data_IF_081698198466
#
_entry.id   IF_081698198466
#
_cell.length_a   1.000
_cell.length_b   1.000
_cell.length_c   1.000
_cell.angle_alpha   90.00
_cell.angle_beta   90.00
_cell.angle_gamma   90.00
#
_symmetry.space_group_name_H-M   'P 1'
#
loop_
_entity.id
_entity.type
_entity.pdbx_description
1 polymer ?
#
# COMPACT_ATOMS: atom_id res chain seq x y z
N UNK A 1 44.14 72.09 -44.58
CA UNK A 1 43.04 70.96 -44.48
C UNK A 1 43.43 69.94 -43.01
N UNK A 2 42.65 70.01 -42.33
CA UNK A 2 42.46 69.16 -40.79
C UNK A 2 41.85 69.97 -40.11
N UNK A 3 40.44 69.94 -40.09
CA UNK A 3 39.77 70.50 -39.15
C UNK A 3 38.20 69.70 -39.17
N UNK A 4 38.26 68.42 -39.17
CA UNK A 4 36.48 68.58 -39.30
C UNK A 4 36.68 66.55 -38.32
N UNK A 5 37.74 66.42 -37.45
CA UNK A 5 37.73 65.31 -36.86
C UNK A 5 37.30 65.06 -35.26
N UNK A 6 36.44 66.00 -35.08
CA UNK A 6 35.98 66.04 -33.23
C UNK A 6 34.50 65.87 -33.22
N UNK A 7 34.14 66.72 -34.49
CA UNK A 7 32.26 65.96 -34.12
C UNK A 7 32.30 64.64 -34.55
N UNK A 8 32.95 64.45 -35.35
CA UNK A 8 32.02 62.83 -35.95
C UNK A 8 32.93 61.95 -34.66
N UNK A 9 33.77 61.80 -33.69
CA UNK A 9 34.30 60.91 -32.79
C UNK A 9 32.74 61.17 -31.66
N UNK A 10 32.28 62.40 -30.99
CA UNK A 10 31.70 62.69 -30.05
C UNK A 10 30.00 62.51 -30.86
N UNK A 11 29.47 62.25 -32.15
CA UNK A 11 28.64 61.83 -32.66
C UNK A 11 28.43 60.04 -32.74
N UNK A 12 29.73 59.51 -33.09
CA UNK A 12 29.90 57.79 -32.58
C UNK A 12 29.43 57.48 -31.86
N UNK A 13 29.98 58.37 -30.56
CA UNK A 13 30.31 58.27 -29.35
C UNK A 13 28.80 57.91 -28.28
N UNK A 14 27.98 59.11 -29.13
CA UNK A 14 27.03 59.48 -28.38
C UNK A 14 25.67 58.18 -28.95
N UNK A 15 26.37 57.44 -30.24
CA UNK A 15 25.63 56.65 -30.96
C UNK A 15 25.85 55.56 -30.85
N UNK A 16 26.65 55.19 -30.13
CA UNK A 16 27.25 53.94 -29.54
C UNK A 16 26.25 53.62 -27.92
N UNK A 17 26.40 54.88 -27.29
CA UNK A 17 25.87 54.95 -25.86
C UNK A 17 24.37 54.35 -25.99
N UNK A 18 23.69 55.38 -27.37
CA UNK A 18 22.27 55.47 -27.32
C UNK A 18 21.91 53.33 -27.87
N UNK A 19 23.18 53.18 -28.70
CA UNK A 19 22.24 51.79 -29.18
C UNK A 19 22.98 51.01 -27.97
N UNK A 20 23.79 51.11 -26.95
CA UNK A 20 23.96 49.91 -25.64
C UNK A 20 22.96 50.66 -25.06
N UNK A 21 22.01 51.16 -24.80
CA UNK A 21 20.84 52.08 -23.96
C UNK A 21 19.80 51.15 -24.77
N UNK A 22 19.40 51.10 -25.75
CA UNK A 22 18.50 50.10 -26.21
C UNK A 22 18.65 48.91 -26.36
N UNK A 23 19.82 48.37 -26.51
CA UNK A 23 20.54 46.62 -26.51
C UNK A 23 19.77 46.15 -24.81
N UNK A 24 20.60 47.00 -23.78
CA UNK A 24 20.25 47.07 -22.74
C UNK A 24 18.51 46.79 -22.63
N UNK A 25 18.13 47.52 -22.83
CA UNK A 25 16.49 47.83 -22.31
C UNK A 25 15.51 46.59 -23.58
N UNK A 26 16.41 45.97 -24.35
CA UNK A 26 16.27 44.80 -24.90
C UNK A 26 15.98 43.53 -24.37
N UNK A 27 17.29 43.35 -23.67
CA UNK A 27 17.53 42.35 -22.59
C UNK A 27 16.42 42.36 -21.81
N UNK A 28 16.25 43.50 -21.29
CA UNK A 28 15.24 43.34 -19.81
C UNK A 28 13.82 42.80 -20.15
N UNK A 29 13.52 43.49 -21.30
CA UNK A 29 12.18 43.24 -21.78
C UNK A 29 12.04 41.42 -22.58
N UNK A 30 13.62 40.77 -23.25
CA UNK A 30 13.82 39.50 -23.29
C UNK A 30 13.30 38.81 -21.69
N UNK A 31 14.57 38.85 -20.74
CA UNK A 31 14.32 38.23 -19.83
C UNK A 31 12.95 38.75 -19.10
N UNK A 32 12.29 39.79 -18.90
CA UNK A 32 10.84 40.02 -18.72
C UNK A 32 9.59 38.79 -19.04
N UNK A 33 10.08 38.99 -20.36
CA UNK A 33 9.00 38.00 -21.20
C UNK A 33 9.38 35.89 -21.06
N UNK A 34 10.57 36.16 -21.07
CA UNK A 34 11.14 34.59 -20.61
C UNK A 34 10.38 34.36 -19.01
N UNK A 35 10.95 35.04 -18.20
CA UNK A 35 10.28 34.84 -16.99
C UNK A 35 8.46 35.48 -16.73
N UNK A 36 8.02 35.58 -17.87
CA UNK A 36 6.89 35.83 -17.73
C UNK A 36 5.53 34.46 -18.09
N UNK A 37 6.66 33.90 -19.60
CA UNK A 37 6.67 32.80 -20.01
C UNK A 37 6.10 31.27 -19.26
N UNK A 38 7.59 31.65 -18.36
CA UNK A 38 8.05 30.12 -17.52
C UNK A 38 6.79 30.06 -16.64
N UNK A 39 6.22 31.24 -15.71
CA UNK A 39 5.21 31.45 -14.35
C UNK A 39 3.99 31.21 -15.26
N UNK A 40 3.39 31.20 -16.41
CA UNK A 40 2.16 31.27 -17.17
C UNK A 40 2.51 29.69 -17.49
N UNK A 41 3.26 28.97 -17.62
CA UNK A 41 3.87 27.69 -17.91
C UNK A 41 3.41 27.04 -16.44
N UNK A 42 3.99 27.48 -15.86
CA UNK A 42 3.67 26.88 -14.24
C UNK A 42 2.36 27.06 -13.36
N UNK A 43 1.66 28.22 -13.82
CA UNK A 43 0.24 28.12 -14.00
C UNK A 43 -0.54 27.10 -14.26
N UNK A 44 -0.18 27.13 -15.76
CA UNK A 44 -1.32 26.16 -16.50
C UNK A 44 -0.88 24.87 -15.71
N UNK A 45 0.50 24.13 -15.46
CA UNK A 45 0.39 23.11 -14.76
C UNK A 45 -0.29 23.04 -13.46
N UNK A 46 0.01 24.01 -12.55
CA UNK A 46 -1.10 24.14 -11.34
C UNK A 46 -2.51 23.69 -11.32
N UNK A 47 -3.07 24.47 -12.12
CA UNK A 47 -4.47 24.65 -12.79
C UNK A 47 -4.80 23.16 -13.37
N UNK A 48 -3.63 22.37 -14.50
CA UNK A 48 -3.78 20.79 -14.79
C UNK A 48 -3.95 19.93 -13.48
N UNK A 49 -2.63 19.89 -13.01
CA UNK A 49 -2.95 19.40 -11.57
C UNK A 49 -3.69 19.36 -10.52
N UNK A 50 -4.30 20.20 -10.47
CA UNK A 50 -5.60 20.85 -9.56
C UNK A 50 -6.88 19.92 -10.08
N UNK A 51 -7.09 19.95 -11.34
CA UNK A 51 -7.97 19.20 -12.40
C UNK A 51 -8.22 17.48 -12.20
N UNK A 52 -6.49 17.05 -12.49
CA UNK A 52 -6.76 16.07 -11.72
C UNK A 52 -6.37 15.14 -10.10
N UNK A 53 -6.31 16.03 -9.22
CA UNK A 53 -6.80 16.23 -8.29
C UNK A 53 -8.43 15.89 -7.69
N UNK A 54 -9.12 16.63 -8.37
CA UNK A 54 -10.47 16.66 -8.53
C UNK A 54 -11.13 15.65 -8.61
N UNK A 55 -10.24 14.84 -10.17
CA UNK A 55 -10.73 13.73 -10.62
C UNK A 55 -10.56 12.39 -9.80
N UNK A 56 -9.24 12.54 -8.89
CA UNK A 56 -9.13 12.04 -8.18
C UNK A 56 -9.78 11.35 -6.66
N UNK A 57 -10.27 12.67 -6.12
CA UNK A 57 -10.83 12.78 -5.03
C UNK A 57 -12.67 12.26 -5.04
N UNK A 58 -12.61 12.15 -6.44
CA UNK A 58 -14.34 12.04 -7.38
C UNK A 58 -13.90 10.38 -7.72
N UNK A 59 -12.69 9.47 -7.85
CA UNK A 59 -13.15 8.83 -8.27
C UNK A 59 -12.88 8.32 -9.59
N UNK A 60 -12.67 9.13 -10.23
CA UNK A 60 -13.19 9.44 -11.76
C UNK A 60 -11.69 9.46 -12.71
N UNK A 61 -10.55 9.66 -11.88
CA UNK A 61 -9.23 10.04 -12.58
C UNK A 61 -9.03 8.34 -13.59
N UNK A 62 -8.88 8.61 -14.74
CA UNK A 62 -8.11 7.32 -15.36
C UNK A 62 -7.53 7.87 -16.21
N UNK A 63 -6.29 6.80 -16.92
CA UNK A 63 -5.48 6.83 -17.86
C UNK A 63 -5.78 7.85 -18.87
N UNK A 64 -7.47 8.01 -19.13
CA UNK A 64 -8.05 8.38 -20.50
C UNK A 64 -8.31 10.05 -20.05
N UNK A 65 -8.27 10.45 -19.06
CA UNK A 65 -8.30 11.95 -18.32
C UNK A 65 -7.07 12.56 -18.90
N UNK A 66 -5.61 11.77 -19.60
CA UNK A 66 -4.49 12.29 -19.89
C UNK A 66 -5.05 13.16 -20.73
N UNK A 67 -4.48 14.05 -21.33
CA UNK A 67 -4.31 14.55 -22.83
C UNK A 67 -3.05 12.95 -23.83
N UNK A 68 -3.53 13.57 -24.60
CA UNK A 68 -2.27 12.40 -25.84
C UNK A 68 -1.30 12.76 -25.31
N UNK A 69 -1.04 13.88 -25.35
CA UNK A 69 -0.09 14.34 -24.89
C UNK A 69 0.98 13.67 -23.32
N UNK A 70 -0.06 14.49 -22.55
CA UNK A 70 0.38 13.67 -21.24
C UNK A 70 0.45 12.00 -21.35
N UNK A 71 -0.45 11.44 -22.02
CA UNK A 71 -0.62 9.56 -21.76
C UNK A 71 0.98 9.04 -22.31
N UNK A 72 0.88 10.19 -23.52
CA UNK A 72 2.07 9.44 -24.02
C UNK A 72 3.51 9.58 -23.89
N UNK A 73 3.48 10.56 -23.02
CA UNK A 73 4.39 10.74 -22.14
C UNK A 73 4.86 10.32 -20.78
N UNK A 74 4.13 9.75 -20.34
CA UNK A 74 3.63 9.06 -18.77
C UNK A 74 3.94 7.86 -19.13
N UNK A 75 3.22 7.23 -20.82
CA UNK A 75 3.61 5.56 -21.18
C UNK A 75 4.82 5.25 -21.34
N UNK A 76 5.64 6.15 -22.06
CA UNK A 76 7.12 6.15 -21.90
C UNK A 76 7.86 6.33 -21.07
N UNK A 77 7.64 6.86 -20.10
CA UNK A 77 8.26 6.95 -18.47
C UNK A 77 8.23 5.53 -18.28
N UNK A 78 7.47 5.37 -18.42
CA UNK A 78 6.39 3.69 -17.95
C UNK A 78 7.77 2.34 -18.32
N UNK A 79 7.67 2.89 -19.59
CA UNK A 79 8.38 2.25 -20.33
C UNK A 79 9.45 1.95 -20.28
N UNK A 80 10.29 3.08 -20.06
CA UNK A 80 11.51 3.28 -20.22
C UNK A 80 12.00 3.01 -17.97
N UNK A 81 11.47 2.57 -17.35
CA UNK A 81 11.51 2.58 -16.21
C UNK A 81 11.73 4.04 -14.97
N UNK A 82 11.88 5.01 -16.06
CA UNK A 82 12.17 6.25 -14.89
C UNK A 82 10.45 6.58 -13.83
N UNK A 83 9.56 6.40 -14.52
CA UNK A 83 8.79 6.64 -13.33
C UNK A 83 8.98 5.29 -12.04
N UNK A 84 9.47 4.10 -12.27
CA UNK A 84 9.89 3.10 -11.17
C UNK A 84 10.74 4.11 -10.14
N UNK A 85 11.34 4.44 -10.42
CA UNK A 85 12.02 5.61 -9.58
C UNK A 85 11.54 6.14 -8.26
N UNK A 86 10.73 6.60 -9.28
CA UNK A 86 9.70 8.44 -8.06
C UNK A 86 8.82 7.05 -7.45
N UNK A 87 8.71 5.78 -7.48
CA UNK A 87 7.68 4.93 -7.00
C UNK A 87 8.86 3.97 -5.79
N UNK A 88 8.41 4.73 -4.38
CA UNK A 88 9.63 3.84 -3.31
C UNK A 88 8.71 2.42 -3.28
N UNK A 89 9.60 1.34 -3.10
CA UNK A 89 8.78 0.38 -3.06
C UNK A 89 8.52 -0.28 -1.80
N UNK A 90 7.77 -0.21 -0.90
CA UNK A 90 6.90 -0.66 0.29
C UNK A 90 7.97 -2.00 0.40
N UNK A 91 8.88 -1.67 1.54
CA UNK A 91 9.60 -3.62 2.61
C UNK A 91 8.47 -4.09 3.30
N UNK A 92 8.15 -5.30 3.06
CA UNK A 92 7.11 -5.56 4.05
C UNK A 92 7.46 -6.30 5.69
N UNK A 93 6.81 -5.77 6.18
CA UNK A 93 7.23 -5.35 7.72
C UNK A 93 7.81 -6.72 8.59
N UNK A 94 7.11 -7.74 7.54
CA UNK A 94 7.46 -9.25 8.18
C UNK A 94 9.05 -9.39 7.25
N UNK A 95 9.34 -8.79 7.34
CA UNK A 95 11.10 -9.04 6.54
C UNK A 95 12.10 -8.11 7.09
N UNK A 96 11.57 -7.48 8.22
CA UNK A 96 12.17 -6.73 9.91
C UNK A 96 12.35 -7.77 10.71
N UNK A 97 13.42 -8.01 11.45
CA UNK A 97 14.15 -8.71 12.62
C UNK A 97 12.42 -8.18 13.41
N UNK A 98 12.31 -9.05 14.09
CA UNK A 98 11.06 -9.21 15.31
C UNK A 98 11.13 -8.42 16.37
N UNK A 99 12.54 -8.50 16.99
CA UNK A 99 13.15 -7.57 17.71
C UNK A 99 12.90 -5.67 17.34
N UNK A 100 13.65 -5.39 16.03
CA UNK A 100 12.95 -3.90 15.71
C UNK A 100 11.51 -4.01 15.51
N UNK A 101 10.91 -4.52 15.22
CA UNK A 101 10.04 -4.53 14.83
C UNK A 101 8.88 -4.39 15.90
N UNK A 102 8.96 -5.12 16.95
CA UNK A 102 8.91 -5.15 18.24
C UNK A 102 8.96 -3.76 18.88
N UNK A 103 9.69 -3.36 19.11
CA UNK A 103 10.60 -1.78 19.35
C UNK A 103 9.82 -0.96 18.95
N UNK A 104 9.81 -0.24 17.33
CA UNK A 104 9.26 0.44 16.89
C UNK A 104 7.61 0.11 16.91
N UNK A 105 6.60 -0.81 17.42
CA UNK A 105 5.48 -0.78 17.81
C UNK A 105 5.40 -0.93 18.74
N UNK A 106 6.03 -0.85 19.71
CA UNK A 106 5.39 -0.58 21.46
C UNK A 106 4.91 0.37 22.26
N UNK A 107 4.90 1.63 21.11
CA UNK A 107 4.12 2.74 21.87
C UNK A 107 2.60 2.65 21.29
N UNK A 108 2.40 2.10 19.94
CA UNK A 108 1.16 1.75 19.66
C UNK A 108 -0.08 0.73 20.11
N UNK A 109 1.24 -0.08 20.29
CA UNK A 109 0.84 -1.34 21.29
C UNK A 109 0.34 -0.88 22.75
N UNK A 110 0.78 -0.17 23.05
CA UNK A 110 0.42 0.14 24.92
C UNK A 110 -0.47 1.07 24.64
N UNK A 111 -1.09 1.87 23.43
CA UNK A 111 -1.98 2.97 23.34
C UNK A 111 -1.39 4.34 24.16
N UNK A 112 -0.28 4.29 23.85
CA UNK A 112 0.77 5.22 24.24
C UNK A 112 -0.20 6.83 23.72
N UNK A 113 -0.69 7.23 24.04
CA UNK A 113 -0.75 8.87 23.26
C UNK A 113 0.61 9.52 22.86
N UNK A 114 1.26 8.88 21.78
CA UNK A 114 2.40 9.84 20.96
C UNK A 114 1.56 10.50 20.15
N UNK A 115 1.45 11.68 21.12
CA UNK A 115 1.68 13.20 19.43
C UNK A 115 3.03 13.08 19.71
N UNK A 116 3.46 12.33 18.39
CA UNK A 116 4.89 12.16 17.90
C UNK A 116 4.84 13.67 17.92
N UNK A 117 5.77 14.45 18.39
CA UNK A 117 6.29 15.89 18.46
C UNK A 117 7.33 15.74 17.00
N UNK A 118 6.89 16.04 15.86
CA UNK A 118 8.15 16.44 14.87
C UNK A 118 9.28 16.74 15.76
N UNK A 119 10.00 16.18 15.57
CA UNK A 119 11.25 16.58 15.60
C UNK A 119 11.83 16.74 14.12
N UNK A 120 11.21 18.13 13.62
CA UNK A 120 11.96 19.03 12.78
C UNK A 120 13.39 19.10 12.65
N UNK A 121 13.80 18.18 12.00
CA UNK A 121 15.54 17.96 12.02
C UNK A 121 16.02 17.96 10.73
N UNK A 122 16.08 19.35 10.47
CA UNK A 122 16.88 19.86 9.14
C UNK A 122 16.27 19.56 7.68
N UNK A 123 15.69 20.54 7.22
CA UNK A 123 15.57 21.05 5.65
C UNK A 123 17.13 21.00 5.19
N UNK A 124 17.31 19.71 4.76
CA UNK A 124 18.28 19.60 3.31
C UNK A 124 17.24 19.47 2.28
N UNK A 125 17.01 20.07 1.52
CA UNK A 125 17.18 20.42 0.02
C UNK A 125 17.15 19.30 -0.89
N UNK A 126 16.54 17.91 -0.40
CA UNK A 126 16.34 17.10 -1.71
C UNK A 126 15.36 16.43 -1.08
N UNK A 127 14.18 17.09 -1.97
CA UNK A 127 12.88 15.72 -2.41
C UNK A 127 12.68 14.40 -2.25
N UNK A 128 13.18 13.97 -1.08
CA UNK A 128 13.14 12.76 -0.93
C UNK A 128 11.43 12.63 -0.83
N UNK A 129 10.83 11.38 -1.11
CA UNK A 129 9.71 11.42 -1.13
C UNK A 129 9.54 10.51 0.13
N UNK A 130 9.35 10.59 1.37
CA UNK A 130 9.78 10.00 2.27
C UNK A 130 8.11 9.13 2.26
N UNK A 131 8.88 7.64 2.75
CA UNK A 131 7.48 6.56 2.77
C UNK A 131 6.74 7.38 3.79
N UNK A 132 5.58 7.61 3.62
CA UNK A 132 4.68 7.80 4.88
C UNK A 132 4.33 6.66 6.09
N UNK A 133 4.99 6.91 7.00
CA UNK A 133 4.97 6.04 7.96
C UNK A 133 3.67 5.01 8.57
N UNK A 134 2.91 5.62 7.76
CA UNK A 134 1.90 4.58 7.79
C UNK A 134 1.87 3.53 7.42
N UNK A 135 2.42 3.49 6.10
CA UNK A 135 2.99 2.64 5.16
C UNK A 135 4.13 1.42 5.45
N UNK A 136 4.77 1.61 6.78
CA UNK A 136 5.86 1.32 7.02
C UNK A 136 5.55 -0.21 8.02
N UNK A 137 4.32 -0.15 8.73
CA UNK A 137 3.66 -0.76 9.79
C UNK A 137 1.77 -1.51 9.55
N UNK A 138 1.24 -2.59 9.72
CA UNK A 138 0.22 -2.42 9.54
C UNK A 138 -0.66 -1.47 10.39
N UNK A 139 -1.99 -1.14 10.00
CA UNK A 139 -2.89 -0.39 10.05
C UNK A 139 -3.04 -0.53 11.89
N UNK A 140 -3.79 -2.02 11.78
CA UNK A 140 -4.49 -3.09 12.84
C UNK A 140 -3.31 -3.08 13.74
N UNK A 141 -2.73 -2.94 14.90
CA UNK A 141 -1.84 -3.95 15.31
C UNK A 141 -2.51 -4.62 16.68
N UNK A 142 -2.06 -5.83 16.64
CA UNK A 142 -2.76 -6.68 18.23
C UNK A 142 -1.91 -5.72 19.43
N UNK A 143 -2.86 -5.38 20.40
CA UNK A 143 -2.65 -4.62 21.08
C UNK A 143 -2.66 -5.51 23.06
N UNK A 144 -2.05 -4.62 23.53
CA UNK A 144 -1.93 -4.93 24.96
C UNK A 144 -3.78 -5.26 25.65
N UNK A 145 -4.35 -4.03 25.42
CA UNK A 145 -5.86 -3.87 25.50
C UNK A 145 -6.31 -4.97 24.82
N UNK A 146 -6.17 -5.36 23.63
CA UNK A 146 -6.98 -6.76 23.00
C UNK A 146 -6.36 -8.24 23.60
N UNK A 147 -5.21 -7.99 24.02
CA UNK A 147 -5.03 -9.60 24.57
C UNK A 147 -6.10 -9.70 25.72
N UNK A 148 -5.69 -8.44 26.82
CA UNK A 148 -6.49 -8.75 28.00
C UNK A 148 -8.02 -8.75 27.99
N UNK A 149 -8.27 -8.20 26.82
CA UNK A 149 -9.53 -9.06 26.69
C UNK A 149 -9.95 -9.95 25.33
N UNK A 150 -9.03 -10.86 25.30
CA UNK A 150 -8.99 -12.51 24.81
C UNK A 150 -9.63 -13.12 26.10
N UNK A 151 -10.51 -13.93 25.22
CA UNK A 151 -10.58 -15.57 26.62
C UNK A 151 -9.47 -16.10 26.84
N UNK A 152 -9.48 -16.78 28.17
CA UNK A 152 -8.49 -17.29 28.45
C UNK A 152 -8.23 -18.63 28.07
N UNK A 153 -9.56 -19.58 27.44
CA UNK A 153 -8.92 -20.73 26.92
C UNK A 153 -10.06 -20.70 25.90
N UNK A 154 -9.65 -21.52 24.93
CA UNK A 154 -10.54 -21.94 23.31
C UNK A 154 -11.74 -22.28 23.28
N UNK A 155 -12.00 -22.90 24.26
CA UNK A 155 -13.32 -24.36 24.43
C UNK A 155 -14.18 -23.71 24.68
N UNK A 156 -14.12 -22.12 25.23
CA UNK A 156 -15.22 -20.82 25.88
C UNK A 156 -15.58 -20.58 24.36
N UNK A 157 -14.37 -20.98 22.97
CA UNK A 157 -15.48 -19.97 21.91
C UNK A 157 -16.21 -21.27 21.05
N UNK A 158 -15.82 -22.14 21.30
CA UNK A 158 -16.90 -23.35 21.11
C UNK A 158 -17.72 -24.40 21.80
N UNK A 159 -18.73 -24.38 21.03
CA UNK A 159 -20.14 -25.12 21.68
C UNK A 159 -19.45 -26.05 22.31
N UNK A 160 -20.45 -26.70 23.78
CA UNK A 160 -19.77 -27.15 24.62
C UNK A 160 -18.36 -28.17 24.95
N UNK A 161 -17.34 -27.25 24.80
CA UNK A 161 -16.42 -27.26 25.40
C UNK A 161 -15.10 -28.33 24.12
N UNK A 162 -16.00 -28.23 23.08
CA UNK A 162 -14.86 -28.89 22.31
C UNK A 162 -13.66 -28.62 21.93
N UNK A 163 -12.96 -29.18 21.60
CA UNK A 163 -11.45 -28.81 21.37
C UNK A 163 -11.57 -28.47 19.93
N UNK A 164 -10.18 -27.11 19.50
CA UNK A 164 -10.48 -26.94 17.98
C UNK A 164 -9.79 -27.95 17.35
N UNK A 165 -10.11 -28.14 15.59
CA UNK A 165 -9.89 -29.10 14.95
C UNK A 165 -8.57 -28.91 14.79
N UNK A 166 -7.78 -30.05 14.46
CA UNK A 166 -6.48 -29.56 14.13
C UNK A 166 -5.99 -29.23 13.01
N UNK A 167 -7.01 -29.24 11.90
CA UNK A 167 -7.10 -28.81 10.54
C UNK A 167 -7.01 -26.72 10.48
N UNK A 168 -6.97 -26.37 11.72
CA UNK A 168 -7.24 -24.75 11.58
C UNK A 168 -5.58 -24.71 11.08
N UNK A 169 -4.57 -24.81 11.80
CA UNK A 169 -3.68 -24.31 11.26
C UNK A 169 -3.19 -24.44 9.39
N UNK A 170 -3.50 -25.51 9.22
CA UNK A 170 -3.88 -25.71 7.25
C UNK A 170 -4.60 -24.43 6.98
N UNK A 171 -5.77 -23.85 7.60
CA UNK A 171 -6.48 -23.22 7.16
C UNK A 171 -5.85 -21.75 7.33
N UNK A 172 -4.94 -21.38 8.23
CA UNK A 172 -4.13 -20.16 8.34
C UNK A 172 -3.22 -19.99 7.45
N UNK A 173 -2.72 -20.71 6.44
CA UNK A 173 -1.72 -20.32 5.26
C UNK A 173 -2.54 -19.87 3.96
N UNK A 174 -4.22 -19.82 3.90
CA UNK A 174 -4.72 -19.11 3.26
C UNK A 174 -5.13 -17.62 3.45
N UNK A 175 -5.79 -17.71 4.82
CA UNK A 175 -5.29 -16.24 5.47
C UNK A 175 -4.66 -15.52 5.55
N UNK A 176 -3.26 -16.15 5.87
CA UNK A 176 -2.23 -15.33 5.85
C UNK A 176 -1.58 -15.37 4.27
N UNK A 177 -1.84 -15.68 3.57
CA UNK A 177 -1.24 -16.03 2.18
C UNK A 177 -2.21 -14.81 1.41
N UNK A 178 -3.51 -14.55 1.67
CA UNK A 178 -4.71 -13.65 1.22
C UNK A 178 -4.00 -12.14 1.69
N UNK A 179 -3.95 -11.94 2.87
CA UNK A 179 -2.97 -10.99 3.21
C UNK A 179 -2.03 -10.35 2.99
N UNK A 180 -0.81 -11.13 2.81
CA UNK A 180 0.41 -11.06 2.05
C UNK A 180 0.41 -10.49 0.62
N UNK A 181 -0.27 -11.16 -0.49
CA UNK A 181 -0.85 -11.10 -1.13
C UNK A 181 -1.09 -9.65 -1.63
N UNK A 182 -2.76 -9.52 -1.23
CA UNK A 182 -3.26 -8.49 -1.27
C UNK A 182 -1.90 -7.07 -0.63
N UNK A 183 -1.49 -7.20 0.41
CA UNK A 183 -0.90 -6.27 0.68
C UNK A 183 0.38 -5.81 -0.16
N UNK A 184 0.67 -6.80 -0.62
CA UNK A 184 1.83 -6.55 -2.11
C UNK A 184 1.29 -6.13 -2.95
N UNK A 185 0.10 -6.32 -3.35
CA UNK A 185 -0.22 -5.96 -4.65
C UNK A 185 -0.93 -4.52 -4.25
N UNK A 186 -1.09 -3.85 -2.95
CA UNK A 186 -1.14 -2.36 -2.77
C UNK A 186 -0.08 -1.48 -2.12
N UNK A 187 1.00 -2.07 -2.12
CA UNK A 187 2.30 -1.66 -2.03
C UNK A 187 2.52 -1.36 -0.62
N UNK A 188 1.99 -1.88 0.42
CA UNK A 188 1.91 -1.75 1.81
C UNK A 188 0.69 -0.96 2.37
N UNK A 189 0.23 -0.50 1.15
CA UNK A 189 -0.82 0.75 1.61
C UNK A 189 -2.36 0.69 0.90
N UNK A 190 -2.91 -0.19 1.85
CA UNK A 190 -4.48 -0.65 1.47
C UNK A 190 -5.20 0.26 1.38
N UNK A 191 -5.01 1.57 2.37
CA UNK A 191 -5.59 3.04 2.52
C UNK A 191 -6.00 3.41 1.15
N UNK A 192 -5.54 3.26 -0.10
CA UNK A 192 -5.87 4.14 -1.29
C UNK A 192 -6.98 3.37 -1.44
N UNK A 193 -7.49 2.56 -1.26
CA UNK A 193 -8.28 1.63 -1.76
C UNK A 193 -9.45 0.66 -0.85
N UNK A 194 -9.43 1.04 -0.13
CA UNK A 194 -10.33 -0.17 0.92
C UNK A 194 -10.84 -1.03 0.65
N UNK A 195 -12.22 -0.57 -0.42
CA UNK A 195 -13.26 -1.41 -1.10
C UNK A 195 -12.61 -2.46 -1.83
N UNK A 196 -11.54 -2.08 -3.02
CA UNK A 196 -10.91 -2.95 -3.50
C UNK A 196 -9.91 -3.96 -2.66
N UNK A 197 -9.23 -3.80 -1.90
CA UNK A 197 -8.33 -4.43 -1.04
C UNK A 197 -9.02 -5.22 -0.49
N UNK A 198 -10.55 -4.99 0.26
CA UNK A 198 -11.11 -5.95 0.80
C UNK A 198 -12.32 -6.93 0.00
N UNK A 199 -12.45 -6.56 -1.11
CA UNK A 199 -12.86 -7.28 -2.48
C UNK A 199 -11.65 -8.73 -2.69
N UNK A 200 -10.76 -7.99 -2.82
CA UNK A 200 -9.35 -8.70 -3.28
C UNK A 200 -9.12 -9.65 -2.01
N UNK A 201 -9.10 -9.81 -0.96
CA UNK A 201 -8.96 -10.15 -0.33
C UNK A 201 -9.96 -11.19 0.07
N UNK A 202 -10.86 -10.82 0.34
CA UNK A 202 -11.97 -11.96 0.19
C UNK A 202 -12.29 -12.90 -0.95
N UNK A 203 -12.15 -12.39 -2.22
CA UNK A 203 -11.78 -13.48 -3.31
C UNK A 203 -11.00 -14.34 -3.05
N UNK A 204 -9.64 -14.19 -2.48
CA UNK A 204 -8.74 -14.83 -2.73
C UNK A 204 -8.58 -15.68 -0.83
N UNK A 205 -9.38 -15.50 -0.17
CA UNK A 205 -9.54 -16.09 1.39
C UNK A 205 -10.57 -17.26 1.63
N UNK A 206 -10.86 -17.81 0.34
CA UNK A 206 -11.83 -18.77 0.29
C UNK A 206 -12.53 -19.34 1.64
N UNK A 207 -11.03 -19.85 2.87
CA UNK A 207 -11.16 -19.83 4.48
C UNK A 207 -11.98 -19.05 4.83
N UNK A 208 -12.35 -17.71 4.46
CA UNK A 208 -12.89 -16.80 4.96
C UNK A 208 -14.70 -16.63 4.19
N UNK A 209 -14.66 -16.40 3.19
CA UNK A 209 -15.32 -16.06 2.27
C UNK A 209 -16.45 -17.28 1.86
N UNK A 210 -16.26 -18.48 1.72
CA UNK A 210 -16.75 -19.67 1.47
C UNK A 210 -16.90 -20.79 2.43
N UNK A 211 -15.66 -20.84 3.46
CA UNK A 211 -16.11 -21.91 4.27
C UNK A 211 -15.05 -23.11 4.00
N UNK A 212 -14.23 -23.06 2.82
CA UNK A 212 -13.05 -24.29 2.18
C UNK A 212 -12.47 -24.51 3.78
N UNK A 213 -12.08 -25.54 3.42
CA UNK A 213 -11.30 -26.63 4.58
C UNK A 213 -10.47 -27.52 4.12
N UNK A 214 -8.88 -27.16 4.49
CA UNK A 214 -7.34 -28.05 4.48
C UNK A 214 -7.11 -28.97 5.12
N UNK A 215 -6.74 -30.26 4.55
CA UNK A 215 -6.62 -31.27 5.78
C UNK A 215 -5.12 -31.37 5.53
N UNK A 216 -4.11 -30.84 5.01
CA UNK A 216 -2.39 -31.01 4.92
C UNK A 216 -2.17 -29.03 4.26
N UNK A 217 -0.59 -29.03 4.30
CA UNK A 217 -0.22 -28.05 3.72
C UNK A 217 -0.06 -28.10 2.45
N UNK A 218 0.26 -29.21 2.17
CA UNK A 218 0.58 -29.57 0.15
C UNK A 218 -0.91 -29.13 -0.37
N UNK A 219 -2.26 -29.72 0.58
CA UNK A 219 -3.84 -28.82 0.17
C UNK A 219 -3.80 -27.54 0.07
N UNK A 220 -3.55 -26.63 1.21
CA UNK A 220 -3.18 -25.54 1.15
C UNK A 220 -2.75 -24.89 0.08
N UNK A 221 -1.32 -25.40 0.21
CA UNK A 221 -0.42 -24.36 -0.79
C UNK A 221 -0.83 -24.71 -2.11
N UNK A 222 -0.87 -25.57 -2.19
CA UNK A 222 -1.47 -26.12 -4.04
C UNK A 222 -2.62 -25.05 -4.14
N UNK A 223 -3.93 -24.77 -3.47
CA UNK A 223 -5.03 -24.47 -3.64
C UNK A 223 -4.72 -23.03 -3.80
N UNK A 224 -3.77 -22.61 -2.66
CA UNK A 224 -2.98 -20.81 -2.94
C UNK A 224 -2.33 -20.43 -3.99
N UNK A 225 -1.48 -21.65 -4.68
CA UNK A 225 -0.49 -21.39 -5.95
C UNK A 225 -1.38 -21.60 -7.48
N UNK A 226 -2.50 -22.09 -7.03
CA UNK A 226 -3.41 -21.97 -8.31
C UNK A 226 -4.38 -20.90 -8.31
N UNK A 227 -4.49 -19.83 -7.65
CA UNK A 227 -5.14 -18.88 -7.97
C UNK A 227 -5.21 -17.53 -8.68
N UNK A 228 -6.08 -17.23 -9.49
CA UNK A 228 -5.71 -16.56 -10.48
C UNK A 228 -5.94 -14.89 -10.11
N UNK A 229 -4.91 -14.90 -9.71
CA UNK A 229 -4.19 -12.89 -9.33
C UNK A 229 -3.75 -12.13 -10.45
N UNK A 230 -4.02 -11.10 -10.16
CA UNK A 230 -3.69 -9.94 -11.34
C UNK A 230 -2.16 -9.61 -11.02
N UNK A 231 -1.50 -10.21 -10.19
CA UNK A 231 -0.52 -10.07 -9.57
C UNK A 231 0.23 -11.47 -10.24
N UNK A 232 -0.19 -12.46 -10.84
CA UNK A 232 0.17 -13.91 -11.39
C UNK A 232 1.04 -14.87 -10.31
N UNK A 233 1.92 -15.86 -10.95
CA UNK A 233 1.97 -17.22 -10.44
C UNK A 233 3.41 -16.80 -9.47
N UNK A 234 3.65 -15.71 -9.73
CA UNK A 234 5.41 -15.50 -8.76
C UNK A 234 4.50 -15.04 -8.00
N UNK A 235 3.97 -13.93 -7.85
CA UNK A 235 3.60 -13.46 -6.68
C UNK A 235 3.24 -14.20 -5.58
N UNK A 236 2.00 -15.33 -6.41
CA UNK A 236 1.16 -15.99 -5.35
C UNK A 236 2.74 -17.12 -4.86
N UNK A 237 3.55 -17.40 -5.44
CA UNK A 237 4.55 -17.99 -4.74
C UNK A 237 5.27 -17.90 -4.04
N UNK A 238 5.83 -15.95 -3.80
CA UNK A 238 6.63 -14.85 -3.08
C UNK A 238 5.83 -14.97 -1.76
N UNK A 239 3.94 -14.74 -2.01
CA UNK A 239 2.72 -14.69 -0.89
C UNK A 239 2.94 -15.88 -0.38
N UNK A 240 3.28 -17.12 -0.65
CA UNK A 240 3.58 -18.32 0.34
C UNK A 240 4.85 -17.87 1.22
N UNK A 241 5.75 -17.80 0.66
CA UNK A 241 7.29 -17.19 1.16
C UNK A 241 6.93 -16.33 2.50
N UNK A 242 6.02 -15.34 2.22
CA UNK A 242 5.86 -14.28 3.18
C UNK A 242 5.21 -14.91 4.45
N UNK A 243 3.98 -15.86 3.74
CA UNK A 243 3.01 -16.49 4.91
C UNK A 243 4.02 -17.22 5.53
N UNK A 244 5.18 -18.50 5.30
CA UNK A 244 6.16 -18.90 6.12
C UNK A 244 6.79 -17.97 6.93
N UNK A 245 6.92 -16.73 6.79
CA UNK A 245 7.48 -15.75 7.64
C UNK A 245 6.87 -14.91 8.61
N UNK A 246 5.71 -15.21 8.23
CA UNK A 246 4.66 -14.46 9.02
C UNK A 246 4.36 -15.31 10.29
N UNK A 247 3.97 -16.51 9.88
CA UNK A 247 2.98 -17.20 10.86
C UNK A 247 4.34 -18.62 11.81
N UNK A 248 5.82 -17.72 11.55
CA UNK A 248 6.77 -18.40 12.29
C UNK A 248 6.78 -17.68 13.56
N UNK A 249 6.41 -16.19 13.61
CA UNK A 249 6.00 -15.46 15.00
C UNK A 249 4.82 -14.99 15.08
N UNK A 250 5.15 -15.23 16.34
CA UNK A 250 3.49 -14.59 16.95
C UNK A 250 2.82 -12.99 16.99
N UNK A 251 4.33 -12.68 16.72
CA UNK A 251 4.06 -10.55 16.89
C UNK A 251 3.42 -10.61 15.76
N UNK A 252 4.03 -10.96 14.27
CA UNK A 252 3.76 -11.13 13.18
C UNK A 252 2.25 -11.91 12.60
N UNK A 253 1.68 -12.61 13.27
CA UNK A 253 0.94 -13.63 12.59
C UNK A 253 -0.05 -12.62 13.68
N UNK A 254 -0.09 -12.40 14.86
CA UNK A 254 -1.46 -12.05 15.60
C UNK A 254 -1.83 -10.44 15.12
N UNK A 255 -0.61 -9.64 14.76
CA UNK A 255 -0.87 -8.33 13.94
C UNK A 255 -0.96 -8.15 12.44
N UNK A 256 -0.69 -9.43 11.16
CA UNK A 256 -1.26 -9.96 10.17
C UNK A 256 -2.86 -10.10 10.41
N UNK A 257 -3.41 -10.52 10.86
CA UNK A 257 -4.59 -10.91 11.92
C UNK A 257 -5.72 -9.79 11.94
N UNK A 258 -4.57 -8.44 12.99
CA UNK A 258 -5.71 -7.77 13.66
C UNK A 258 -5.41 -6.84 11.97
N UNK A 259 -4.78 -6.25 11.31
CA UNK A 259 -4.80 -5.65 9.97
C UNK A 259 -5.70 -5.79 9.29
N UNK A 260 -5.68 -7.08 8.75
CA UNK A 260 -6.52 -8.02 7.89
C UNK A 260 -8.49 -7.14 8.32
N UNK A 261 -8.27 -7.74 10.09
CA UNK A 261 -9.35 -6.87 10.39
C UNK A 261 -10.13 -5.89 10.33
N UNK A 262 -9.13 -4.83 10.35
CA UNK A 262 -8.93 -3.42 10.01
C UNK A 262 -9.36 -2.94 9.40
N UNK A 263 -8.65 -3.53 8.00
CA UNK A 263 -9.44 -3.57 6.22
C UNK A 263 -10.62 -3.71 6.62
N UNK A 264 -11.35 -4.94 6.85
CA UNK A 264 -12.79 -5.52 6.80
C UNK A 264 -13.67 -4.52 7.78
N UNK A 265 -13.15 -4.31 8.92
CA UNK A 265 -13.92 -3.17 9.82
C UNK A 265 -14.15 -1.80 8.90
N UNK A 266 -13.17 -0.93 8.13
CA UNK A 266 -13.41 0.15 7.66
C UNK A 266 -14.23 -0.31 6.09
N UNK A 267 -14.08 -1.28 5.80
CA UNK A 267 -14.79 -1.34 4.88
C UNK A 267 -16.24 -2.05 5.21
N UNK A 268 -16.48 -2.42 5.99
CA UNK A 268 -18.16 -2.24 6.90
C UNK A 268 -18.67 -0.80 6.59
N UNK A 269 -17.69 -0.08 7.46
CA UNK A 269 -17.98 1.39 7.39
C UNK A 269 -18.43 2.09 5.92
N UNK A 270 -17.53 1.75 5.48
CA UNK A 270 -17.58 2.46 3.95
C UNK A 270 -18.96 2.03 3.27
N UNK A 271 -19.15 0.41 3.26
CA UNK A 271 -20.62 0.18 2.62
C UNK A 271 -21.74 0.79 3.85
N UNK A 272 -21.76 1.09 4.70
CA UNK A 272 -22.84 1.20 5.76
C UNK A 272 -22.94 3.32 5.48
N UNK A 273 -21.86 3.71 4.96
CA UNK A 273 -21.96 5.22 4.71
C UNK A 273 -22.42 5.23 2.79
N UNK A 274 -22.09 4.53 2.12
CA UNK A 274 -22.87 4.57 1.00
C UNK A 274 -24.52 4.56 1.16
N UNK A 275 -24.80 5.66 0.11
CA UNK A 275 -25.97 6.35 -0.12
C UNK A 275 -26.82 5.99 -1.34
N UNK A 276 -26.64 4.49 -1.22
CA UNK A 276 -27.37 3.92 -2.58
C UNK A 276 -28.64 4.60 -2.86
N UNK A 277 -29.42 5.00 -4.02
CA UNK A 277 -30.45 5.31 -3.88
C UNK A 277 -31.54 4.56 -4.55
N UNK A 278 -31.05 3.35 -5.38
CA UNK A 278 -31.75 2.09 -5.81
C UNK A 278 -31.81 1.38 -4.49
N UNK A 279 -33.01 0.53 -5.14
CA UNK A 279 -33.40 -0.20 -4.13
C UNK A 279 -32.60 -1.71 -3.92
N UNK A 280 -32.51 -1.94 -5.47
CA UNK A 280 -31.84 -3.12 -5.58
C UNK A 280 -30.63 -3.35 -4.77
N UNK A 281 -29.32 -2.16 -5.23
CA UNK A 281 -28.52 -1.87 -4.54
C UNK A 281 -28.47 -1.72 -2.83
N UNK A 282 -29.41 -1.30 -2.69
CA UNK A 282 -29.74 -1.53 -0.93
C UNK A 282 -29.77 -2.91 -0.17
N UNK A 283 -30.40 -3.77 -1.23
CA UNK A 283 -30.44 -4.99 -0.85
C UNK A 283 -29.28 -6.26 -0.55
N UNK A 284 -28.59 -5.55 -1.85
CA UNK A 284 -27.33 -6.38 -2.11
C UNK A 284 -26.28 -5.59 -1.06
N UNK A 285 -25.95 -4.30 -0.85
CA UNK A 285 -25.33 -3.96 0.77
C UNK A 285 -25.50 -4.80 1.63
N UNK A 286 -27.07 -4.54 1.67
CA UNK A 286 -27.43 -5.42 3.14
C UNK A 286 -27.11 -6.35 2.94
N UNK A 287 -26.62 -7.96 2.20
CA UNK A 287 -26.47 -9.21 1.83
C UNK A 287 -24.65 -9.02 2.35
N UNK A 288 -24.33 -8.26 1.67
CA UNK A 288 -22.09 -8.08 1.21
C UNK A 288 -22.38 -7.91 3.29
N UNK A 289 -23.35 -6.81 3.94
CA UNK A 289 -22.78 -6.70 5.35
C UNK A 289 -23.05 -8.03 6.21
N UNK A 290 -23.86 -8.36 5.85
CA UNK A 290 -24.41 -9.90 6.69
C UNK A 290 -23.20 -10.85 5.92
N UNK A 291 -23.08 -11.03 5.20
CA UNK A 291 -21.45 -11.88 4.82
C UNK A 291 -20.41 -11.35 5.61
N UNK A 292 -20.09 -10.37 5.64
CA UNK A 292 -18.95 -9.49 6.05
C UNK A 292 -18.97 -9.20 7.32
N UNK A 293 -20.22 -9.74 8.42
CA UNK A 293 -19.89 -9.63 9.70
C UNK A 293 -20.22 -10.89 10.09
N UNK A 294 -20.55 -12.31 9.07
CA UNK A 294 -19.79 -13.64 9.40
C UNK A 294 -18.56 -13.64 9.09
N UNK A 295 -17.64 -12.97 8.27
CA UNK A 295 -16.27 -13.12 8.11
C UNK A 295 -15.39 -12.79 9.28
N UNK A 296 -16.17 -11.47 9.42
CA UNK A 296 -15.18 -10.74 11.12
C UNK A 296 -15.14 -11.61 11.92
N UNK A 297 -16.39 -12.13 12.49
CA UNK A 297 -16.07 -13.56 13.77
C UNK A 297 -15.37 -14.68 13.37
N UNK A 298 -15.38 -15.52 11.78
CA UNK A 298 -14.79 -16.14 11.72
C UNK A 298 -12.75 -15.55 12.03
N UNK A 299 -12.80 -14.78 11.10
CA UNK A 299 -11.61 -13.73 11.76
C UNK A 299 -11.44 -13.73 13.32
N UNK A 300 -11.96 -13.35 13.86
CA UNK A 300 -11.62 -13.15 15.29
C UNK A 300 -12.10 -14.34 16.22
N UNK A 301 -12.18 -15.25 15.62
CA UNK A 301 -12.39 -16.75 16.26
C UNK A 301 -10.43 -17.40 15.75
N UNK A 302 -10.38 -17.18 14.29
CA UNK A 302 -8.84 -17.09 13.95
C UNK A 302 -7.72 -16.49 14.68
N UNK A 303 -7.81 -15.48 15.56
CA UNK A 303 -7.12 -14.39 16.13
C UNK A 303 -6.91 -15.06 17.27
N UNK A 304 -8.12 -15.10 18.14
CA UNK A 304 -8.25 -15.68 19.85
C UNK A 304 -7.40 -17.23 19.75
N UNK A 305 -8.03 -18.09 18.74
CA UNK A 305 -7.34 -19.32 18.75
C UNK A 305 -5.48 -19.14 17.95
N UNK A 306 -5.35 -18.28 17.27
CA UNK A 306 -3.75 -18.09 17.39
C UNK A 306 -3.23 -17.73 18.33
N UNK A 307 -3.77 -16.99 19.06
CA UNK A 307 -3.54 -16.51 20.62
C UNK A 307 -3.39 -17.26 21.52
N UNK A 308 -4.21 -18.30 21.67
CA UNK A 308 -4.15 -19.15 22.56
C UNK A 308 -3.39 -20.47 22.18
N UNK A 309 -2.20 -20.86 20.79
CA UNK A 309 -2.18 -21.98 20.61
C UNK A 309 -0.37 -21.34 20.75
N UNK A 310 0.36 -22.29 21.10
CA UNK A 310 1.72 -22.23 21.39
C UNK A 310 2.01 -21.95 19.95
N UNK A 311 3.34 -20.96 20.01
CA UNK A 311 3.92 -20.74 18.80
C UNK A 311 4.75 -21.55 18.30
N UNK A 312 5.18 -22.98 18.85
CA UNK A 312 5.83 -23.83 18.65
C UNK A 312 4.70 -24.79 17.19
N UNK A 313 3.65 -24.58 17.20
CA UNK A 313 2.75 -25.31 16.28
C UNK A 313 2.81 -24.64 14.98
N UNK A 314 2.95 -23.32 15.41
CA UNK A 314 2.65 -22.18 13.58
C UNK A 314 4.64 -22.56 13.21
N UNK A 315 5.42 -22.53 14.51
CA UNK A 315 6.79 -22.66 14.03
C UNK A 315 7.09 -23.98 12.93
N UNK A 316 6.39 -25.34 13.70
CA UNK A 316 6.33 -26.36 12.82
C UNK A 316 5.45 -26.33 11.57
N UNK A 317 4.62 -25.93 11.57
CA UNK A 317 4.07 -25.19 10.07
C UNK A 317 4.95 -24.24 9.70
N UNK A 318 5.28 -23.74 9.68
CA UNK A 318 6.32 -22.78 8.90
C UNK A 318 7.23 -23.86 8.30
N UNK A 319 8.19 -25.00 9.11
CA UNK A 319 8.80 -25.79 8.67
C UNK A 319 8.25 -26.56 7.62
N UNK A 320 7.02 -27.07 7.59
CA UNK A 320 6.49 -27.91 6.87
C UNK A 320 6.04 -26.89 5.26
N UNK A 321 5.86 -25.83 6.08
CA UNK A 321 5.47 -24.82 4.06
C UNK A 321 6.99 -24.71 3.38
N UNK A 322 8.08 -24.11 4.37
CA UNK A 322 9.70 -24.55 4.21
C UNK A 322 9.70 -25.58 3.52
N UNK A 323 9.84 -26.51 3.47
CA UNK A 323 10.15 -27.76 2.88
C UNK A 323 9.05 -28.18 1.69
N UNK A 324 8.03 -27.95 1.45
CA UNK A 324 6.80 -27.77 0.28
C UNK A 324 7.89 -26.93 -0.78
N UNK A 325 8.29 -25.84 0.05
CA UNK A 325 8.33 -24.96 -1.38
C UNK A 325 9.56 -25.04 -1.78
N UNK A 326 10.43 -26.13 -0.85
CA UNK A 326 11.78 -26.41 -1.53
C UNK A 326 11.69 -27.51 -2.41
N UNK A 327 11.09 -28.42 -2.36
CA UNK A 327 10.39 -29.88 -2.71
C UNK A 327 9.92 -29.64 -4.20
N UNK A 328 9.26 -28.30 -4.55
CA UNK A 328 8.49 -28.00 -5.72
C UNK A 328 9.48 -27.30 -6.10
N UNK A 329 10.33 -26.32 -5.83
CA UNK A 329 11.49 -25.79 -6.74
C UNK A 329 12.56 -26.77 -7.04
N UNK A 330 12.42 -27.84 -6.58
CA UNK A 330 13.63 -29.11 -6.97
C UNK A 330 12.88 -29.42 -7.91
N UNK A 331 11.88 -29.96 -8.13
CA UNK A 331 10.73 -30.27 -9.05
C UNK A 331 10.92 -29.40 -10.52
N UNK A 332 11.08 -28.35 -10.47
CA UNK A 332 10.78 -27.78 -11.51
C UNK A 332 12.34 -27.21 -11.64
N UNK A 333 13.29 -27.46 -11.12
CA UNK A 333 14.96 -27.51 -11.55
C UNK A 333 15.21 -28.46 -12.40
N UNK A 334 14.30 -29.45 -12.94
CA UNK A 334 14.74 -30.94 -13.16
C UNK A 334 13.69 -30.96 -14.23
N UNK A 335 12.97 -29.55 -14.78
CA UNK A 335 12.18 -29.91 -16.36
C UNK A 335 12.67 -29.39 -17.46
#
# INVERSE_FOLDING_TARGET
MKLNSRGDADSKQKQKRSIQELMERVREFQEDQEQNAEVVQEETIMERMQELVILEKTGQLTLECLTSEERKSFLSEVADGRLGKLVELWTPWWLMSERIYRRETTARRRQLILEEVMEDEYEEENVVVTVNRAVLYPVGLFTNSEAQNMPNDISLLLQGGRKPSPCLRYHMIEVIFAYALMLRAYNGDYGQDVAEAALMLLDLCQVLSVDSRYGSVEHACLACLEKQSSEGPAANALAIQDTQKIVRSDVFLLDALSDTRTLLERYAEELERSRESDKQARKETKVAMKKLAIVQKKLQFYKAWAYLTSIDEFRALAVEIEKYVKDKELLGAQG
#
